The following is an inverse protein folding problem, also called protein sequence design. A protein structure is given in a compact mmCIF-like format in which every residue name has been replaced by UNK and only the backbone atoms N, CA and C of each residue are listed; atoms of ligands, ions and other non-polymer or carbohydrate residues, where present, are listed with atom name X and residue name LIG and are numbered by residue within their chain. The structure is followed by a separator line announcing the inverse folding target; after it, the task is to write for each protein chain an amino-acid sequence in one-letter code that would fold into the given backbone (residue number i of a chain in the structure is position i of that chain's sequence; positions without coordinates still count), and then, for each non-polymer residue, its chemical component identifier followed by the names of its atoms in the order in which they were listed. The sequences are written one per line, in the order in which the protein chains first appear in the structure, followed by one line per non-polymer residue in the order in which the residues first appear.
data_IF_374219268120
#
_entry.id   IF_374219268120
#
_cell.length_a   1.000
_cell.length_b   1.000
_cell.length_c   1.000
_cell.angle_alpha   90.00
_cell.angle_beta   90.00
_cell.angle_gamma   90.00
#
_symmetry.space_group_name_H-M   'P 1'
#
loop_
_entity.id
_entity.type
_entity.pdbx_description
1 polymer ?
#
# COMPACT_ATOMS: atom_id res chain seq x y z
N UNK A 1 5.11 4.43 12.67
CA UNK A 1 5.57 4.58 11.20
C UNK A 1 5.32 3.44 10.36
N UNK A 2 5.72 2.45 10.67
CA UNK A 2 5.93 1.20 9.81
C UNK A 2 4.29 1.17 9.00
N UNK A 3 3.27 1.01 9.09
CA UNK A 3 2.11 1.29 8.65
C UNK A 3 2.02 2.18 7.21
N UNK A 4 2.58 3.35 7.84
CA UNK A 4 2.84 4.78 6.86
C UNK A 4 4.02 4.31 5.55
N UNK A 5 4.88 3.65 6.18
CA UNK A 5 5.80 3.31 5.25
C UNK A 5 5.49 2.11 4.08
N UNK A 6 4.85 1.34 4.62
CA UNK A 6 4.41 -0.28 3.61
C UNK A 6 3.11 0.67 2.83
N UNK A 7 2.21 1.57 2.89
CA UNK A 7 1.20 2.27 2.29
C UNK A 7 1.76 3.06 1.07
N UNK A 8 2.83 4.06 1.72
CA UNK A 8 3.28 4.95 0.81
C UNK A 8 4.18 4.04 -0.52
N UNK A 9 5.15 2.73 0.16
CA UNK A 9 6.22 2.16 -0.78
C UNK A 9 5.38 0.60 -1.28
N UNK A 10 4.19 0.34 -1.39
CA UNK A 10 3.12 -0.61 -1.83
C UNK A 10 1.98 -0.70 -2.55
N UNK A 11 1.48 0.77 -2.70
CA UNK A 11 0.09 1.42 -3.06
C UNK A 11 -0.79 0.71 -2.45
N UNK A 12 -0.95 -0.35 -1.36
CA UNK A 12 -2.44 -0.93 -0.72
C UNK A 12 -3.59 0.26 -0.40
N UNK A 13 -4.14 -0.56 -0.48
CA UNK A 13 -5.79 0.85 -0.38
C UNK A 13 -5.43 0.49 1.76
N UNK A 14 -6.09 0.66 2.41
CA UNK A 14 -6.04 1.30 3.86
C UNK A 14 -6.91 -0.26 4.46
N UNK A 15 -7.77 -0.69 3.32
CA UNK A 15 -8.42 -1.95 4.12
C UNK A 15 -7.79 -2.98 3.66
N UNK A 16 -6.80 -2.89 2.79
CA UNK A 16 -6.29 -4.55 2.29
C UNK A 16 -4.59 -4.29 3.46
N UNK A 17 -4.27 -2.83 3.81
CA UNK A 17 -3.09 -2.91 4.86
C UNK A 17 -4.00 -3.60 6.26
N UNK A 18 -5.37 -3.36 6.33
CA UNK A 18 -5.66 -3.61 8.23
C UNK A 18 -5.95 -5.36 8.02
N UNK A 19 -6.15 -6.18 6.11
CA UNK A 19 -6.82 -7.40 5.85
C UNK A 19 -5.14 -7.94 6.34
N UNK A 20 -3.76 -7.52 5.91
CA UNK A 20 -3.00 -8.44 5.88
C UNK A 20 -2.22 -9.20 7.10
N UNK A 21 -2.28 -10.59 6.51
CA UNK A 21 -1.40 -11.22 7.40
C UNK A 21 -0.02 -11.83 6.79
N UNK A 22 0.23 -12.24 8.32
CA UNK A 22 1.72 -12.67 8.15
C UNK A 22 1.95 -13.95 6.43
N UNK A 23 1.27 -14.45 6.59
CA UNK A 23 1.20 -15.47 5.93
C UNK A 23 1.31 -14.91 4.25
N UNK A 24 0.44 -13.52 3.85
CA UNK A 24 0.77 -12.79 2.73
C UNK A 24 1.67 -12.62 2.22
N UNK A 25 2.96 -12.40 2.91
CA UNK A 25 4.16 -12.30 2.72
C UNK A 25 5.19 -13.45 2.16
N UNK A 26 5.92 -12.98 0.94
CA UNK A 26 6.94 -13.76 0.83
C UNK A 26 8.50 -13.27 0.83
N UNK A 27 8.88 -13.89 2.62
CA UNK A 27 10.23 -12.71 2.04
C UNK A 27 11.38 -13.29 1.94
N UNK A 28 11.66 -14.05 1.23
CA UNK A 28 12.37 -14.63 0.50
C UNK A 28 12.26 -14.54 -0.84
N UNK A 29 11.46 -13.69 -1.47
CA UNK A 29 11.22 -13.42 -2.90
C UNK A 29 10.77 -11.82 -2.80
N UNK A 30 10.65 -11.43 -1.38
CA UNK A 30 10.14 -9.90 -1.34
C UNK A 30 8.72 -9.67 -1.78
N UNK A 31 8.05 -10.47 -1.43
CA UNK A 31 6.75 -10.40 -2.33
C UNK A 31 5.57 -10.38 -1.02
N UNK A 32 4.61 -9.19 -1.42
CA UNK A 32 3.23 -9.45 -1.04
C UNK A 32 1.86 -10.04 -2.09
N UNK A 33 0.85 -10.71 -1.25
CA UNK A 33 0.02 -11.49 -2.16
C UNK A 33 -1.19 -10.96 -1.52
N UNK A 34 -2.13 -9.66 -2.42
CA UNK A 34 -2.69 -9.35 -1.38
C UNK A 34 -4.22 -9.86 -1.67
N UNK A 35 -5.41 -9.97 -1.31
CA UNK A 35 -6.15 -11.03 -1.91
C UNK A 35 -7.53 -10.73 -0.75
N UNK A 36 -7.55 -9.53 -0.23
CA UNK A 36 -8.33 -9.19 0.68
C UNK A 36 -8.44 -7.90 1.53
N UNK A 37 -9.56 -7.37 2.16
CA UNK A 37 -9.54 -6.20 2.44
C UNK A 37 -10.65 -6.41 3.82
N UNK A 38 -10.48 -5.29 4.99
CA UNK A 38 -11.40 -5.74 5.85
C UNK A 38 -12.73 -4.77 5.67
N UNK A 39 -13.73 -5.37 6.02
CA UNK A 39 -15.00 -4.81 5.99
C UNK A 39 -15.45 -4.78 7.35
N UNK A 40 -15.83 -3.94 7.89
CA UNK A 40 -16.69 -3.20 9.25
C UNK A 40 -17.33 -2.26 9.37
N UNK A 41 -18.95 -2.46 9.13
CA UNK A 41 -19.88 -1.33 9.00
C UNK A 41 -20.13 -0.47 10.46
N UNK A 42 -19.58 -1.28 11.06
CA UNK A 42 -20.46 -0.86 12.37
C UNK A 42 -18.48 0.09 13.16
N UNK A 43 -17.44 -0.04 12.68
CA UNK A 43 -16.24 0.76 13.32
C UNK A 43 -15.81 -0.33 14.56
N UNK A 44 -16.35 -1.36 14.33
CA UNK A 44 -15.59 -2.55 15.89
C UNK A 44 -14.88 -3.74 15.33
N UNK A 45 -13.61 -3.37 16.08
CA UNK A 45 -12.91 -4.58 15.53
C UNK A 45 -13.02 -5.67 16.29
N UNK A 46 -14.54 -6.44 16.70
CA UNK A 46 -14.31 -7.52 16.98
C UNK A 46 -15.45 -7.82 16.12
N UNK A 47 -16.39 -7.18 15.08
CA UNK A 47 -17.69 -7.26 14.17
C UNK A 47 -16.82 -7.19 12.81
N UNK A 48 -15.94 -7.35 12.29
CA UNK A 48 -15.32 -7.01 11.15
C UNK A 48 -15.49 -8.59 10.15
N UNK A 49 -14.79 -8.71 8.83
CA UNK A 49 -14.98 -9.77 7.66
C UNK A 49 -14.00 -9.42 6.86
N UNK A 50 -13.50 -10.38 6.41
CA UNK A 50 -12.28 -10.34 5.37
C UNK A 50 -12.85 -10.73 3.96
N UNK A 51 -13.12 -9.59 3.40
CA UNK A 51 -14.09 -9.37 2.07
C UNK A 51 -13.13 -9.85 0.88
N UNK A 52 -12.86 -10.82 -0.53
CA UNK A 52 -12.20 -10.66 -1.24
C UNK A 52 -12.56 -9.14 -2.07
N UNK A 53 -11.45 -8.88 -3.17
CA UNK A 53 -12.14 -7.73 -4.06
C UNK A 53 -12.87 -8.00 -4.64
N UNK A 54 -13.74 -6.73 -5.42
CA UNK A 54 -14.99 -6.80 -6.25
C UNK A 54 -15.04 -7.58 -7.33
N UNK A 55 -13.42 -6.98 -8.37
CA UNK A 55 -13.29 -7.51 -9.25
C UNK A 55 -12.08 -8.86 -9.38
N UNK A 56 -11.64 -9.98 -10.07
CA UNK A 56 -10.86 -10.89 -9.81
C UNK A 56 -9.29 -10.13 -9.95
N UNK A 57 -9.24 -9.00 -10.60
CA UNK A 57 -8.00 -8.18 -11.00
C UNK A 57 -7.84 -7.98 -10.08
N UNK A 58 -8.24 -7.58 -8.71
CA UNK A 58 -7.82 -7.15 -7.33
C UNK A 58 -6.79 -8.05 -6.27
N UNK A 59 -6.82 -9.44 -6.97
CA UNK A 59 -6.27 -10.42 -6.48
C UNK A 59 -4.86 -9.95 -7.27
N UNK A 60 -3.44 -9.90 -6.24
CA UNK A 60 -2.62 -9.32 -7.37
C UNK A 60 -1.42 -9.98 -5.89
N UNK A 61 -0.56 -10.39 -6.78
CA UNK A 61 1.25 -10.40 -6.21
C UNK A 61 1.97 -9.29 -6.59
N UNK A 62 2.44 -8.63 -5.72
CA UNK A 62 3.73 -7.46 -6.57
C UNK A 62 5.19 -7.80 -5.09
N UNK A 63 6.29 -7.13 -6.00
CA UNK A 63 7.24 -6.76 -4.96
C UNK A 63 6.89 -5.92 -4.20
N UNK A 64 7.86 -5.72 -3.37
CA UNK A 64 8.27 -5.20 -2.00
C UNK A 64 9.63 -4.68 -1.67
N UNK A 65 9.99 -3.31 -1.83
CA UNK A 65 11.39 -3.29 -1.63
C UNK A 65 11.72 -3.62 -0.26
N UNK A 66 12.70 -4.05 -0.65
CA UNK A 66 14.01 -4.49 0.52
C UNK A 66 14.06 -4.44 1.63
N UNK A 67 14.12 -3.01 1.65
CA UNK A 67 14.26 -2.55 3.02
C UNK A 67 13.05 -2.24 3.69
N UNK A 68 11.74 -2.04 3.52
CA UNK A 68 10.70 -2.08 3.77
C UNK A 68 10.10 -3.99 4.41
N UNK A 69 10.91 -5.08 3.48
CA UNK A 69 10.71 -6.13 3.48
C UNK A 69 10.97 -6.60 4.91
N UNK A 70 12.34 -6.14 5.19
CA UNK A 70 13.29 -6.24 6.56
C UNK A 70 12.58 -5.35 7.76
N UNK A 71 12.27 -3.73 7.36
CA UNK A 71 10.99 -3.37 8.69
C UNK A 71 10.02 -4.40 8.85
N UNK A 72 9.83 -5.08 8.34
CA UNK A 72 8.31 -6.09 8.40
C UNK A 72 8.64 -7.54 8.97
N UNK A 73 9.56 -7.80 8.81
CA UNK A 73 10.76 -9.20 9.33
C UNK A 73 10.77 -8.84 11.13
N UNK A 74 11.28 -7.36 11.35
CA UNK A 74 11.36 -7.06 12.07
C UNK A 74 10.40 -6.57 13.52
N UNK A 75 9.73 -6.32 12.42
CA UNK A 75 8.43 -6.14 13.40
C UNK A 75 7.31 -7.65 13.79
N UNK A 76 7.65 -8.72 13.06
CA UNK A 76 7.16 -9.94 13.18
C UNK A 76 7.99 -10.72 14.32
N UNK A 77 9.37 -10.27 14.39
CA UNK A 77 10.37 -11.03 15.35
C UNK A 77 9.83 -10.31 16.58
N UNK A 78 9.77 -8.90 16.58
CA UNK A 78 9.25 -8.53 17.99
C UNK A 78 7.78 -8.70 18.36
N UNK A 79 6.81 -8.68 17.27
CA UNK A 79 5.99 -9.85 17.76
C UNK A 79 5.50 -10.86 18.30
N UNK A 80 6.31 -11.92 17.77
CA UNK A 80 6.45 -13.69 17.93
C UNK A 80 7.11 -12.88 19.64
N UNK A 81 8.12 -12.40 19.96
CA UNK A 81 8.98 -12.45 20.95
C UNK A 81 7.98 -12.00 22.00
N UNK A 82 6.46 -10.96 22.16
CA UNK A 82 5.76 -10.65 22.87
C UNK A 82 4.14 -11.75 23.11
N UNK A 83 3.77 -12.50 21.90
CA UNK A 83 2.94 -13.10 21.56
C UNK A 83 2.65 -13.86 22.64
N UNK A 84 3.52 -14.54 22.95
CA UNK A 84 2.82 -15.64 24.43
C UNK A 84 2.82 -14.74 25.75
N UNK A 85 2.88 -13.74 25.98
CA UNK A 85 2.96 -13.23 27.52
C UNK A 85 1.56 -12.15 27.20
N UNK A 86 1.72 -11.61 26.07
CA UNK A 86 0.09 -10.59 25.65
C UNK A 86 -1.32 -11.93 25.71
N UNK A 87 -0.92 -13.25 24.92
CA UNK A 87 -1.86 -13.84 24.80
C UNK A 87 -2.51 -14.43 26.45
N UNK A 88 -1.28 -14.86 27.57
CA UNK A 88 -1.91 -15.25 28.66
C UNK A 88 -2.32 -14.01 29.43
N UNK A 89 -2.09 -12.65 29.22
CA UNK A 89 -2.90 -11.32 30.31
C UNK A 89 -3.84 -10.88 29.38
N UNK A 90 -4.12 -11.46 28.44
CA UNK A 90 -5.63 -10.70 27.05
C UNK A 90 -6.74 -11.76 27.52
N UNK A 91 -7.50 -11.84 28.20
CA UNK A 91 -8.76 -12.92 27.36
C UNK A 91 -8.83 -13.00 26.61
N UNK A 92 -8.98 -11.82 25.85
CA UNK A 92 -10.04 -11.66 24.45
C UNK A 92 -8.80 -11.53 23.69
N UNK A 93 -7.83 -12.37 23.82
CA UNK A 93 -6.61 -12.27 22.33
C UNK A 93 -7.32 -13.22 21.01
N UNK A 94 -6.99 -12.21 20.57
CA UNK A 94 -7.16 -12.43 18.88
C UNK A 94 -6.09 -13.28 18.10
N UNK A 95 -6.24 -14.53 18.08
CA UNK A 95 -4.94 -14.74 17.30
C UNK A 95 -4.91 -15.49 16.02
N UNK A 96 -5.25 -14.68 14.91
CA UNK A 96 -5.63 -14.45 13.64
C UNK A 96 -4.14 -14.09 12.57
N UNK A 97 -3.30 -14.07 12.98
CA UNK A 97 -1.93 -13.67 12.61
C UNK A 97 -1.46 -12.15 11.69
N UNK A 98 -2.55 -11.59 12.05
CA UNK A 98 -2.42 -9.91 11.33
C UNK A 98 -1.12 -9.40 11.49
N UNK A 99 -0.33 -8.93 10.66
CA UNK A 99 1.14 -8.08 10.40
C UNK A 99 0.43 -6.57 11.05
N UNK A 100 -0.72 -5.76 11.41
CA UNK A 100 -0.75 -5.04 12.24
C UNK A 100 -1.83 -5.15 12.68
N UNK A 101 -2.10 -5.25 13.83
CA UNK A 101 -3.25 -5.10 14.90
C UNK A 101 -2.36 -4.57 16.38
N UNK A 102 -3.75 -4.59 17.40
CA UNK A 102 -3.89 -4.06 18.62
C UNK A 102 -2.81 -4.94 19.67
N UNK A 103 -2.76 -4.66 21.03
CA UNK A 103 -2.34 -5.88 21.22
C UNK A 103 -3.30 -6.64 21.91
N UNK A 104 -4.32 -6.87 21.72
CA UNK A 104 -5.18 -7.74 21.64
C UNK A 104 -5.11 -8.71 20.78
N UNK A 105 -4.26 -8.65 19.64
CA UNK A 105 -4.77 -9.18 18.54
C UNK A 105 -5.72 -8.75 17.12
N UNK A 106 -6.52 -8.02 17.53
CA UNK A 106 -7.45 -7.47 16.61
C UNK A 106 -7.08 -6.93 15.70
N UNK A 107 -7.29 -6.62 14.46
CA UNK A 107 -7.04 -5.93 13.43
C UNK A 107 -6.58 -4.05 13.78
N UNK A 108 -6.23 -3.28 13.21
CA UNK A 108 -6.91 -1.94 12.72
C UNK A 108 -7.93 -2.01 11.55
N UNK A 109 -8.88 -0.89 12.39
CA UNK A 109 -9.65 -0.77 11.15
C UNK A 109 -8.86 0.48 10.09
N UNK A 110 -10.43 0.93 9.23
CA UNK A 110 -9.50 2.32 8.27
C UNK A 110 -9.55 3.26 9.12
N UNK A 111 -10.44 3.59 9.61
CA UNK A 111 -10.65 4.83 10.42
C UNK A 111 -9.66 5.13 11.42
N UNK A 112 -9.05 3.72 12.11
CA UNK A 112 -8.10 4.40 12.88
C UNK A 112 -6.66 4.42 12.10
N UNK A 113 -6.06 3.96 11.12
CA UNK A 113 -5.37 4.74 9.98
C UNK A 113 -5.49 5.87 9.42
N UNK A 114 -6.77 6.09 9.50
CA UNK A 114 -7.25 7.79 8.53
C UNK A 114 -6.88 8.59 9.98
N UNK A 115 -7.40 7.81 10.80
CA UNK A 115 -6.80 9.27 12.12
C UNK A 115 -5.78 9.06 12.65
N UNK A 116 -5.01 8.01 12.66
CA UNK A 116 -3.33 8.18 12.67
C UNK A 116 -3.01 9.42 11.68
N UNK A 117 -3.14 9.14 10.17
CA UNK A 117 -2.55 10.09 9.16
C UNK A 117 -3.06 11.56 9.46
N UNK A 118 -4.13 11.76 9.59
CA UNK A 118 -4.76 13.27 10.07
C UNK A 118 -3.75 13.73 11.26
N UNK A 119 -3.11 12.88 11.96
CA UNK A 119 -2.78 13.65 13.45
C UNK A 119 -1.44 13.93 13.17
N UNK A 120 -0.68 13.19 12.15
CA UNK A 120 0.50 12.82 11.49
C UNK A 120 0.48 13.79 10.68
N UNK A 121 -0.13 14.69 9.87
CA UNK A 121 -0.32 15.80 9.30
C UNK A 121 -0.55 17.46 9.81
N UNK A 122 -1.31 17.31 11.08
CA UNK A 122 -1.21 18.11 11.90
C UNK A 122 -0.17 18.67 12.59
N UNK A 123 1.06 17.59 12.80
CA UNK A 123 2.28 17.73 13.06
C UNK A 123 3.09 18.34 11.83
N UNK A 124 3.28 18.53 10.77
CA UNK A 124 3.36 18.93 8.93
C UNK A 124 3.12 20.43 8.93
N UNK A 125 3.86 21.07 7.72
CA UNK A 125 3.02 22.26 7.10
C UNK A 125 2.36 21.48 5.94
N UNK A 126 1.72 20.17 5.89
CA UNK A 126 1.40 20.20 4.67
C UNK A 126 -0.25 20.15 5.02
N UNK A 127 -1.06 20.99 4.24
CA UNK A 127 -1.86 21.31 3.52
C UNK A 127 -3.14 20.36 3.53
N UNK A 128 -2.93 19.15 2.70
CA UNK A 128 -3.48 18.55 1.84
C UNK A 128 -4.32 17.96 2.94
N UNK A 129 -5.60 17.25 2.90
CA UNK A 129 -6.45 16.47 3.37
C UNK A 129 -5.88 14.70 3.69
N UNK A 130 -6.25 14.11 4.58
CA UNK A 130 -5.86 12.56 4.62
C UNK A 130 -7.26 12.07 3.70
N UNK A 131 -6.63 11.56 2.80
CA UNK A 131 -7.77 10.15 2.23
C UNK A 131 -7.30 9.14 2.62
N UNK A 132 -7.95 7.78 2.31
CA UNK A 132 -7.79 6.64 2.18
C UNK A 132 -6.49 6.40 1.30
N UNK A 133 -6.98 6.93 0.02
CA UNK A 133 -6.13 6.89 -1.02
C UNK A 133 -4.61 7.44 -1.52
N UNK A 134 -4.56 8.56 -0.37
CA UNK A 134 -3.31 9.58 -0.64
C UNK A 134 -2.10 8.93 -0.48
N UNK A 135 -1.88 7.80 -0.17
CA UNK A 135 -0.52 7.05 -0.22
C UNK A 135 -0.49 6.55 -1.11
N UNK A 136 -1.70 5.26 -2.21
CA UNK A 136 -1.78 4.76 -2.94
C UNK A 136 -1.55 6.12 -4.29
N UNK A 137 -1.68 7.15 -4.50
CA UNK A 137 -1.34 7.81 -5.08
C UNK A 137 0.13 8.74 -4.99
N UNK A 138 0.49 8.90 -4.04
CA UNK A 138 1.38 8.95 -4.23
C UNK A 138 2.78 8.06 -4.78
N UNK A 139 2.06 6.42 -4.03
CA UNK A 139 2.62 5.38 -4.59
C UNK A 139 2.81 5.19 -6.56
N UNK A 140 1.81 5.35 -7.13
CA UNK A 140 1.26 5.67 -8.05
C UNK A 140 2.47 6.66 -8.96
N UNK A 141 2.17 7.65 -8.32
CA UNK A 141 3.37 9.14 -8.68
C UNK A 141 5.08 8.76 -8.95
N UNK A 142 5.02 8.17 -7.70
CA UNK A 142 6.47 7.72 -7.88
C UNK A 142 6.91 6.51 -8.59
N UNK A 143 5.88 5.42 -8.85
CA UNK A 143 6.43 4.50 -10.19
C UNK A 143 6.38 5.47 -11.58
N UNK A 144 5.23 6.30 -11.84
CA UNK A 144 5.61 7.21 -12.72
C UNK A 144 7.09 8.24 -12.88
N UNK A 145 7.00 8.93 -12.12
CA UNK A 145 8.22 9.54 -11.73
C UNK A 145 9.71 8.60 -12.19
N UNK A 146 9.54 7.18 -11.81
CA UNK A 146 10.84 6.63 -12.65
C UNK A 146 10.44 5.84 -13.48
N UNK A 147 9.18 6.12 -14.27
CA UNK A 147 9.48 5.67 -15.78
C UNK A 147 8.53 3.58 -15.65
N UNK A 148 8.47 3.29 -14.95
CA UNK A 148 7.42 2.12 -15.20
C UNK A 148 5.77 2.87 -16.07
N UNK A 149 5.95 1.42 -16.69
CA UNK A 149 4.64 1.75 -17.80
C UNK A 149 3.16 1.31 -17.09
N UNK A 150 2.70 2.43 -17.34
CA UNK A 150 1.43 2.01 -16.70
C UNK A 150 0.55 0.81 -16.67
N UNK A 151 0.53 -0.30 -17.95
CA UNK A 151 0.30 -1.31 -17.46
C UNK A 151 0.88 -2.43 -16.06
N UNK A 152 2.08 -2.14 -15.83
CA UNK A 152 2.55 -2.52 -14.67
C UNK A 152 2.20 -2.20 -13.72
N UNK A 153 2.32 -0.68 -13.66
CA UNK A 153 1.18 0.27 -12.04
C UNK A 153 0.04 -0.26 -11.93
N UNK A 154 -0.66 -0.21 -13.10
CA UNK A 154 -2.50 -0.72 -12.83
C UNK A 154 -2.60 -2.13 -12.16
N UNK A 155 -1.70 -3.40 -12.72
CA UNK A 155 -1.50 -4.70 -12.49
C UNK A 155 -1.11 -4.95 -10.71
N UNK A 156 0.03 -3.93 -10.62
CA UNK A 156 0.00 -3.96 -9.11
C UNK A 156 -0.35 -3.09 -8.03
N UNK A 157 -0.94 -1.92 -8.60
CA UNK A 157 -1.72 -0.98 -7.55
C UNK A 157 -3.55 -2.11 -7.16
N UNK A 158 -3.86 -2.92 -8.61
CA UNK A 158 -4.62 -3.54 -8.56
C UNK A 158 -6.12 -2.83 -9.67
N UNK A 159 -6.72 -3.07 -10.59
CA UNK A 159 -7.72 -2.08 -11.52
C UNK A 159 -9.32 -2.41 -11.38
N UNK A 160 -9.24 -1.69 -10.09
CA UNK A 160 -10.46 -1.11 -9.65
C UNK A 160 -10.51 0.19 -9.53
N UNK A 161 -9.85 1.39 -9.72
CA UNK A 161 -9.71 2.38 -9.97
C UNK A 161 -8.80 2.86 -11.05
N UNK A 162 -9.03 2.24 -12.44
CA UNK A 162 -8.27 2.71 -13.38
C UNK A 162 -8.08 4.53 -13.85
N UNK A 163 -9.80 4.75 -13.67
CA UNK A 163 -9.96 6.41 -13.88
C UNK A 163 -8.57 7.37 -13.21
N UNK A 164 -8.40 7.19 -11.73
CA UNK A 164 -7.57 7.84 -10.89
C UNK A 164 -6.15 7.61 -11.51
N UNK A 165 -5.51 6.35 -11.03
CA UNK A 165 -4.59 5.83 -11.68
C UNK A 165 -3.89 6.68 -13.04
N UNK A 166 -4.68 6.49 -13.75
CA UNK A 166 -4.84 6.71 -15.29
C UNK A 166 -4.12 8.44 -15.16
N UNK A 167 -5.57 9.25 -14.22
CA UNK A 167 -5.13 10.71 -14.58
C UNK A 167 -4.07 10.65 -13.62
N UNK A 168 -3.30 10.20 -12.67
CA UNK A 168 -2.42 10.50 -12.39
C UNK A 168 -1.19 10.04 -13.06
N UNK A 169 -0.79 9.28 -13.57
CA UNK A 169 0.02 8.77 -14.56
C UNK A 169 -0.11 10.05 -16.21
N UNK A 170 -0.99 10.38 -15.94
CA UNK A 170 -0.82 11.00 -17.54
C UNK A 170 -0.36 12.62 -16.81
N UNK A 171 -0.51 12.86 -15.39
CA UNK A 171 -0.07 14.37 -15.07
C UNK A 171 0.90 14.44 -14.56
N UNK A 172 1.77 13.39 -14.24
CA UNK A 172 3.07 12.71 -14.21
C UNK A 172 3.86 13.42 -15.42
N UNK A 173 3.70 12.32 -15.95
CA UNK A 173 4.14 12.30 -17.48
C UNK A 173 4.41 13.59 -18.30
N UNK A 174 3.07 13.98 -17.97
CA UNK A 174 3.15 15.22 -19.19
C UNK A 174 3.60 16.32 -17.97
N UNK A 175 3.98 16.23 -17.03
CA UNK A 175 5.51 17.22 -16.38
C UNK A 175 6.30 16.75 -16.85
N UNK A 176 7.15 15.53 -17.11
CA UNK A 176 8.30 14.95 -17.79
C UNK A 176 8.15 14.89 -19.11
N UNK A 177 7.15 15.42 -19.74
CA UNK A 177 7.22 15.58 -20.95
C UNK A 177 7.69 16.97 -22.27
N UNK A 178 8.12 17.99 -20.76
CA UNK A 178 8.23 19.28 -21.43
C UNK A 178 9.52 18.84 -22.30
N UNK A 179 10.43 18.20 -22.61
CA UNK A 179 11.22 17.48 -23.36
C UNK A 179 11.07 16.57 -24.57
N UNK A 180 9.90 16.72 -24.55
CA UNK A 180 9.60 15.13 -25.50
C UNK A 180 10.04 15.22 -27.24
N UNK A 181 9.80 16.28 -27.45
CA UNK A 181 10.17 16.56 -28.84
C UNK A 181 11.22 16.66 -29.45
N UNK A 182 12.31 16.94 -28.30
CA UNK A 182 13.83 16.91 -28.42
C UNK A 182 14.43 15.70 -28.28
N UNK A 183 13.61 15.22 -27.42
CA UNK A 183 13.96 13.58 -27.50
C UNK A 183 13.92 12.21 -28.22
N UNK A 184 12.54 12.82 -29.29
CA UNK A 184 12.52 11.98 -30.28
C UNK A 184 13.70 12.42 -31.38
N UNK A 185 13.77 13.96 -31.72
CA UNK A 185 14.60 13.94 -32.66
C UNK A 185 16.08 13.94 -32.46
N UNK A 186 16.77 14.09 -31.56
CA UNK A 186 17.57 13.48 -30.77
C UNK A 186 17.62 11.88 -30.94
N UNK A 187 16.98 11.28 -30.99
CA UNK A 187 17.16 9.49 -31.16
C UNK A 187 16.95 9.22 -32.08
N UNK A 188 16.71 9.54 -32.80
CA UNK A 188 15.64 9.08 -34.47
C UNK A 188 16.81 10.20 -35.52
N UNK A 189 17.48 11.02 -35.03
CA UNK A 189 17.85 12.01 -35.99
C UNK A 189 18.61 11.24 -37.36
N UNK A 190 19.48 9.97 -37.21
CA UNK A 190 19.39 9.29 -38.30
C UNK A 190 18.45 8.76 -39.03
N UNK A 191 17.36 8.63 -38.73
CA UNK A 191 16.08 8.52 -39.90
C UNK A 191 15.58 9.88 -40.74
N UNK A 192 16.07 10.99 -40.28
CA UNK A 192 15.55 12.53 -40.42
C UNK A 192 16.29 12.86 -41.61
N UNK A 193 17.35 12.58 -41.84
CA UNK A 193 18.23 12.79 -43.16
C UNK A 193 18.07 14.66 -42.94
N UNK A 194 18.28 15.07 -42.11
CA UNK A 194 18.73 16.06 -41.64
C UNK A 194 19.96 16.40 -40.92
#
# INVERSE_FOLDING_TARGET
MKRVILLAFSGLRFGELCALKWSDLDFQKNENRTSKQIYSPKDNMREYELIPPKIPAGVRTFDIEPSVMEMLKSLQLYQSKVRLAVRLLIDDYHDKNFVFCRQNGYPFLQKNILIRVERILRLTSITKEATPHIFRHTHISMLAEAGVDLPVIMKRVGHDDMKTTLKIYTHVTEKMKKDSSEKVTFQFKHLLNV
#
